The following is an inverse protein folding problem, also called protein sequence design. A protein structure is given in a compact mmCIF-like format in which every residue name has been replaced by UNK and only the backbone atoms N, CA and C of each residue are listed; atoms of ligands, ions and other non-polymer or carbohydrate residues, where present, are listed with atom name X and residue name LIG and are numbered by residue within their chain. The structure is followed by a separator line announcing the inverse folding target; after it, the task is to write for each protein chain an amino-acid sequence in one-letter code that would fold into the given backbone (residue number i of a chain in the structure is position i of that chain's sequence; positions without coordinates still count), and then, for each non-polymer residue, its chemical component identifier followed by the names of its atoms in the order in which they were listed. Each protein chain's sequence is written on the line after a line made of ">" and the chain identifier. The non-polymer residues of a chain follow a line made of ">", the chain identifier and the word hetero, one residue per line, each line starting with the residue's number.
data_IF_584395189193
#
_entry.id   IF_584395189193
#
_cell.length_a   1.000
_cell.length_b   1.000
_cell.length_c   1.000
_cell.angle_alpha   90.00
_cell.angle_beta   90.00
_cell.angle_gamma   90.00
#
_symmetry.space_group_name_H-M   'P 1'
#
loop_
_entity.id
_entity.type
_entity.pdbx_description
1 polymer ?
#
# COMPACT_ATOMS: atom_id res chain seq x y z
N UNK A 1 140.88 -15.12 40.73
CA UNK A 1 140.62 -14.61 39.02
C UNK A 1 140.13 -15.36 38.17
N UNK A 2 140.44 -16.72 38.10
CA UNK A 2 139.79 -17.76 36.98
C UNK A 2 138.25 -17.54 36.83
N UNK A 3 137.53 -17.26 38.41
CA UNK A 3 136.14 -17.86 38.79
C UNK A 3 135.06 -16.60 38.51
N UNK A 4 135.36 -15.36 38.44
CA UNK A 4 135.06 -14.49 37.91
C UNK A 4 134.50 -14.37 36.55
N UNK A 5 135.70 -14.71 35.78
CA UNK A 5 135.24 -14.28 34.11
C UNK A 5 134.45 -15.45 33.74
N UNK A 6 134.57 -16.67 34.75
CA UNK A 6 133.25 -18.05 34.49
C UNK A 6 131.72 -16.97 34.52
N UNK A 7 131.75 -16.70 35.82
CA UNK A 7 130.62 -15.86 36.40
C UNK A 7 130.03 -14.72 35.33
N UNK A 8 130.99 -14.11 34.93
CA UNK A 8 130.58 -13.07 33.57
C UNK A 8 129.78 -13.69 32.58
N UNK A 9 131.19 -14.70 32.15
CA UNK A 9 130.35 -15.30 30.78
C UNK A 9 129.29 -16.24 30.95
N UNK A 10 128.86 -16.55 31.85
CA UNK A 10 127.07 -16.75 31.67
C UNK A 10 125.67 -16.17 31.98
N UNK A 11 126.51 -14.70 32.84
CA UNK A 11 125.43 -13.61 32.95
C UNK A 11 125.66 -13.33 31.51
N UNK A 12 126.19 -13.00 30.79
CA UNK A 12 126.23 -12.53 28.98
C UNK A 12 125.49 -13.53 28.18
N UNK A 13 125.90 -15.47 28.51
CA UNK A 13 125.10 -16.15 27.79
C UNK A 13 123.25 -16.05 28.55
N UNK A 14 123.19 -15.76 29.73
CA UNK A 14 122.18 -15.49 30.11
C UNK A 14 120.88 -14.25 29.39
N UNK A 15 121.75 -13.33 29.69
CA UNK A 15 121.14 -11.87 28.97
C UNK A 15 120.70 -12.26 27.61
N UNK A 16 122.06 -12.92 26.92
CA UNK A 16 121.49 -13.54 25.30
C UNK A 16 119.71 -14.17 24.86
N UNK A 17 120.11 -15.39 26.05
CA UNK A 17 119.30 -16.11 26.30
C UNK A 17 117.70 -15.43 26.58
N UNK A 18 117.80 -14.62 27.31
CA UNK A 18 116.68 -13.21 27.78
C UNK A 18 116.28 -12.42 26.90
N UNK A 19 117.26 -12.59 25.95
CA UNK A 19 117.17 -11.49 24.88
C UNK A 19 116.58 -12.28 23.47
N UNK A 20 116.67 -13.54 23.52
CA UNK A 20 115.94 -14.28 22.28
C UNK A 20 114.77 -14.62 22.54
N UNK A 21 114.26 -15.16 24.28
CA UNK A 21 112.70 -14.96 24.87
C UNK A 21 112.04 -13.65 24.63
N UNK A 22 112.64 -12.61 24.87
CA UNK A 22 111.96 -11.55 24.61
C UNK A 22 111.99 -11.18 23.17
N UNK A 23 112.35 -11.27 22.32
CA UNK A 23 112.25 -10.89 20.62
C UNK A 23 111.22 -12.14 20.22
N UNK A 24 111.26 -13.84 20.83
CA UNK A 24 110.42 -14.49 20.59
C UNK A 24 108.73 -13.93 21.17
N UNK A 25 108.78 -13.12 22.23
CA UNK A 25 107.78 -12.81 22.73
C UNK A 25 107.12 -11.92 22.41
N UNK A 26 107.95 -10.56 21.84
CA UNK A 26 107.54 -9.66 21.03
C UNK A 26 107.31 -9.90 19.77
N UNK A 27 107.65 -11.09 18.77
CA UNK A 27 107.22 -11.25 17.80
C UNK A 27 105.76 -11.96 17.30
N UNK A 28 105.54 -13.08 18.54
CA UNK A 28 104.18 -13.91 18.96
C UNK A 28 103.34 -12.22 19.45
N UNK A 29 103.51 -11.80 19.96
CA UNK A 29 102.86 -10.54 20.41
C UNK A 29 102.11 -9.37 19.26
N UNK A 30 102.92 -9.36 17.90
CA UNK A 30 103.23 -8.74 16.85
C UNK A 30 101.99 -9.22 15.90
N UNK A 31 102.23 -10.97 15.93
CA UNK A 31 101.36 -11.74 15.53
C UNK A 31 99.79 -11.71 15.48
N UNK A 32 99.64 -11.66 17.08
CA UNK A 32 98.15 -11.62 17.64
C UNK A 32 97.91 -10.09 17.67
N UNK A 33 98.88 -9.28 17.12
CA UNK A 33 98.04 -7.93 17.26
C UNK A 33 97.45 -7.73 15.77
N UNK A 34 98.10 -8.70 14.71
CA UNK A 34 97.99 -7.96 13.10
C UNK A 34 96.46 -9.29 13.02
N UNK A 35 96.57 -10.16 13.96
CA UNK A 35 95.22 -11.30 13.84
C UNK A 35 93.60 -10.47 14.25
N UNK A 36 94.22 -9.75 14.96
CA UNK A 36 93.09 -9.02 15.73
C UNK A 36 92.81 -7.39 15.05
N UNK A 37 94.03 -6.89 14.67
CA UNK A 37 93.50 -5.94 13.22
C UNK A 37 92.35 -6.44 11.99
N UNK A 38 93.10 -7.23 11.39
CA UNK A 38 92.32 -7.84 10.50
C UNK A 38 90.96 -8.61 11.13
N UNK A 39 90.87 -9.17 12.64
CA UNK A 39 89.60 -9.38 12.68
C UNK A 39 88.45 -8.29 13.12
N UNK A 40 89.08 -7.08 13.30
CA UNK A 40 88.53 -5.78 13.62
C UNK A 40 88.25 -5.28 11.99
N UNK A 41 88.93 -5.37 11.05
CA UNK A 41 88.29 -4.66 9.74
C UNK A 41 87.22 -5.62 9.45
N UNK A 42 87.47 -7.01 9.68
CA UNK A 42 85.99 -7.90 9.15
C UNK A 42 84.53 -7.58 9.97
N UNK A 43 84.81 -7.35 11.21
CA UNK A 43 83.70 -7.13 12.02
C UNK A 43 82.90 -5.63 11.44
N UNK A 44 84.28 -4.86 11.26
CA UNK A 44 83.84 -2.76 10.80
C UNK A 44 83.19 -3.25 9.23
N UNK A 45 83.29 -4.68 8.34
CA UNK A 45 82.75 -4.55 7.10
C UNK A 45 81.59 -5.11 7.46
N UNK A 46 81.07 -6.05 8.20
CA UNK A 46 79.83 -6.50 8.52
C UNK A 46 78.82 -5.59 8.87
N UNK A 47 79.30 -4.55 10.01
CA UNK A 47 78.99 -3.64 10.61
C UNK A 47 78.02 -2.66 9.39
N UNK A 48 78.83 -2.62 8.61
CA UNK A 48 78.58 -1.88 7.51
C UNK A 48 77.68 -2.55 6.41
N UNK A 49 77.79 -3.63 5.88
CA UNK A 49 76.67 -4.20 5.41
C UNK A 49 75.56 -4.59 6.47
N UNK A 50 75.31 -5.25 7.64
CA UNK A 50 74.01 -4.90 8.45
C UNK A 50 73.30 -3.57 8.28
N UNK A 51 73.97 -2.26 8.39
CA UNK A 51 73.46 -1.21 8.13
C UNK A 51 72.87 -1.20 7.03
N UNK A 52 73.15 -1.54 5.90
CA UNK A 52 72.78 -1.26 5.04
C UNK A 52 71.70 -2.16 4.48
N UNK A 53 71.77 -3.08 4.86
CA UNK A 53 70.41 -4.57 5.21
C UNK A 53 69.15 -3.92 6.05
N UNK A 54 70.11 -2.91 7.04
CA UNK A 54 68.86 -2.39 7.58
C UNK A 54 67.82 -1.03 7.20
N UNK A 55 68.66 -0.76 6.42
CA UNK A 55 68.77 0.74 5.44
C UNK A 55 67.49 0.01 4.32
N UNK A 56 67.74 -1.02 4.20
CA UNK A 56 66.72 -1.34 3.04
C UNK A 56 65.15 -1.71 3.60
N UNK A 57 65.15 -2.91 4.86
CA UNK A 57 64.11 -3.15 5.27
C UNK A 57 63.82 -1.87 6.23
N UNK A 58 64.18 -1.21 5.99
CA UNK A 58 63.24 0.29 6.37
C UNK A 58 62.48 1.03 5.17
N UNK A 59 63.34 1.06 4.24
CA UNK A 59 62.68 1.60 2.64
C UNK A 59 61.42 0.74 2.72
N UNK A 60 61.59 -0.43 2.47
CA UNK A 60 60.44 -1.71 2.15
C UNK A 60 59.06 -1.57 3.64
N UNK A 61 59.73 -1.98 4.23
CA UNK A 61 58.67 -1.33 5.67
C UNK A 61 57.87 -0.22 5.52
N UNK A 62 58.06 1.18 4.88
CA UNK A 62 57.25 2.46 4.48
C UNK A 62 56.77 2.05 3.23
N UNK A 63 57.31 1.49 2.12
CA UNK A 63 56.09 0.97 1.00
C UNK A 63 55.22 0.38 1.36
N UNK A 64 55.15 -0.73 2.15
CA UNK A 64 54.23 -1.56 3.13
C UNK A 64 52.87 -0.45 3.65
N UNK A 65 53.71 0.16 4.69
CA UNK A 65 52.65 1.06 4.63
C UNK A 65 51.82 2.04 4.30
N UNK A 66 52.29 2.73 3.72
CA UNK A 66 51.69 3.97 2.27
C UNK A 66 50.52 2.49 1.33
N UNK A 67 51.08 1.15 1.16
CA UNK A 67 49.91 0.72 0.21
C UNK A 67 49.00 0.53 1.40
N UNK A 68 49.04 -0.10 2.20
CA UNK A 68 48.42 -0.42 3.56
C UNK A 68 46.92 0.61 3.72
N UNK A 69 47.64 2.05 3.87
CA UNK A 69 47.19 3.42 3.96
C UNK A 69 46.19 3.49 3.16
N UNK A 70 46.54 3.72 1.44
CA UNK A 70 46.26 3.66 0.32
C UNK A 70 44.77 2.60 0.16
N UNK A 71 44.92 1.29 0.22
CA UNK A 71 43.43 0.15 0.49
C UNK A 71 42.59 0.86 1.21
N UNK A 72 43.01 1.22 2.93
CA UNK A 72 41.90 1.59 3.91
C UNK A 72 41.12 2.53 3.45
N UNK A 73 42.10 3.93 3.22
CA UNK A 73 41.58 5.28 2.27
C UNK A 73 40.47 4.67 1.21
N UNK A 74 40.50 3.60 0.14
CA UNK A 74 39.21 3.13 -0.90
C UNK A 74 38.48 2.57 -0.55
N UNK A 75 38.60 1.57 0.52
CA UNK A 75 37.96 1.25 1.15
C UNK A 75 36.70 1.70 2.15
N UNK A 76 37.25 3.20 2.63
CA UNK A 76 36.59 4.21 3.31
C UNK A 76 35.74 4.57 2.31
N UNK A 77 36.19 4.87 1.13
CA UNK A 77 35.22 5.75 -0.02
C UNK A 77 33.84 4.83 -0.51
N UNK A 78 34.34 4.19 -0.52
CA UNK A 78 33.41 3.18 -0.84
C UNK A 78 32.11 2.55 0.24
N UNK A 79 32.83 2.69 1.13
CA UNK A 79 32.07 1.98 2.43
C UNK A 79 30.70 3.29 2.33
N UNK A 80 31.61 4.60 2.84
CA UNK A 80 30.51 5.69 2.24
C UNK A 80 29.92 5.90 0.97
N UNK A 81 30.01 5.98 0.06
CA UNK A 81 29.14 5.37 -1.09
C UNK A 81 27.83 4.84 -1.18
N UNK A 82 28.47 3.03 -0.37
CA UNK A 82 27.44 2.50 -0.39
C UNK A 82 26.74 2.82 0.58
N UNK A 83 27.02 3.62 1.74
CA UNK A 83 26.02 4.11 2.95
C UNK A 83 24.84 5.35 2.64
N UNK A 84 25.68 6.12 0.98
CA UNK A 84 25.09 7.40 0.74
C UNK A 84 23.65 6.56 -0.34
N UNK A 85 24.03 5.55 -1.33
CA UNK A 85 23.17 4.71 -2.10
C UNK A 85 22.00 4.28 -0.88
N UNK A 86 22.15 3.34 -0.23
CA UNK A 86 21.61 3.16 0.79
C UNK A 86 20.38 4.28 1.67
N UNK A 87 20.96 4.96 1.80
CA UNK A 87 20.09 6.18 2.72
C UNK A 87 19.17 6.98 1.36
N UNK A 88 19.68 7.33 0.35
CA UNK A 88 18.51 7.37 -0.87
C UNK A 88 17.31 6.46 -1.42
N UNK A 89 18.08 5.08 -1.33
CA UNK A 89 16.98 4.02 -1.32
C UNK A 89 15.72 3.84 -0.10
N UNK A 90 15.80 4.40 1.25
CA UNK A 90 15.13 4.45 2.47
C UNK A 90 14.43 5.86 1.91
N UNK A 91 14.67 6.93 1.67
CA UNK A 91 14.05 7.86 1.53
C UNK A 91 13.32 7.64 0.62
N UNK A 92 12.91 7.43 -1.07
CA UNK A 92 12.60 6.98 -1.69
C UNK A 92 11.55 5.91 -1.17
N UNK A 93 11.70 4.79 -0.72
CA UNK A 93 10.98 3.98 0.60
C UNK A 93 9.93 4.71 0.93
N UNK A 94 10.50 4.99 1.97
CA UNK A 94 9.38 6.04 3.31
C UNK A 94 8.64 7.32 2.19
N UNK A 95 9.33 7.95 1.37
CA UNK A 95 8.21 8.73 0.44
C UNK A 95 7.48 8.18 -0.44
N UNK A 96 7.22 6.92 -0.79
CA UNK A 96 6.01 5.80 -1.60
C UNK A 96 5.38 5.78 -0.79
N UNK A 97 5.89 5.39 0.83
CA UNK A 97 5.30 4.96 1.65
C UNK A 97 4.00 6.03 1.96
N UNK A 98 4.51 7.48 2.28
CA UNK A 98 3.59 8.85 2.31
C UNK A 98 2.87 8.91 1.83
N UNK A 99 3.57 8.48 -0.12
CA UNK A 99 2.66 9.01 -0.52
C UNK A 99 1.20 8.03 -0.70
N UNK A 100 1.47 6.87 -0.36
CA UNK A 100 0.14 5.82 -0.05
C UNK A 100 -0.39 6.14 0.77
N UNK A 101 -0.09 6.85 2.07
CA UNK A 101 -0.94 7.11 3.23
C UNK A 101 -1.60 8.84 2.82
N UNK A 102 -1.14 9.47 1.63
CA UNK A 102 -1.94 10.85 1.49
C UNK A 102 -3.65 10.68 0.59
N UNK A 103 -3.74 9.57 0.40
CA UNK A 103 -5.09 9.41 0.26
C UNK A 103 -5.90 8.80 0.84
N UNK A 104 -6.29 9.47 2.55
CA UNK A 104 -6.78 8.52 3.42
C UNK A 104 -8.21 8.56 3.70
N UNK A 105 -8.28 9.89 2.58
CA UNK A 105 -9.95 10.37 3.23
C UNK A 105 -10.35 11.26 2.09
N UNK A 106 -11.74 11.31 0.94
CA UNK A 106 -12.39 11.93 0.30
C UNK A 106 -12.33 13.52 0.17
N UNK A 107 -11.87 14.12 1.01
CA UNK A 107 -11.39 15.56 1.29
C UNK A 107 -10.06 15.36 0.49
N UNK A 108 -8.93 14.95 1.27
CA UNK A 108 -7.62 14.86 0.54
C UNK A 108 -7.85 14.22 -0.83
N UNK A 109 -8.25 12.84 -1.14
CA UNK A 109 -8.44 12.83 -2.63
C UNK A 109 -8.93 14.22 -3.60
N UNK A 110 -10.11 14.53 -3.07
CA UNK A 110 -10.19 15.76 -3.54
C UNK A 110 -9.23 16.64 -4.05
N UNK A 111 -8.59 17.19 -2.88
CA UNK A 111 -7.73 17.88 -2.79
C UNK A 111 -6.69 17.61 -4.31
N UNK A 112 -6.38 16.44 -4.18
CA UNK A 112 -4.92 15.78 -5.20
C UNK A 112 -5.91 15.44 -6.30
N UNK A 113 -6.77 15.59 -6.93
CA UNK A 113 -7.97 15.73 -8.12
C UNK A 113 -7.78 17.04 -8.59
N UNK A 114 -7.94 18.11 -7.72
CA UNK A 114 -7.92 19.34 -8.12
C UNK A 114 -6.68 20.12 -8.14
N UNK A 115 -5.55 19.48 -8.00
CA UNK A 115 -3.92 19.67 -8.21
C UNK A 115 -3.32 18.81 -9.23
N UNK A 116 -4.10 17.91 -9.99
CA UNK A 116 -3.61 17.09 -11.17
C UNK A 116 -3.73 17.27 -12.49
N UNK A 117 -2.89 16.62 -13.05
CA UNK A 117 -3.95 16.58 -14.56
C UNK A 117 -4.88 15.82 -14.83
N UNK A 118 -5.45 14.90 -13.92
CA UNK A 118 -6.09 14.33 -13.97
C UNK A 118 -7.86 14.49 -14.71
N UNK A 119 -8.45 14.42 -15.57
CA UNK A 119 -9.05 14.11 -16.39
C UNK A 119 -10.96 13.61 -15.41
N UNK A 120 -11.92 14.65 -15.25
CA UNK A 120 -12.90 14.47 -14.92
C UNK A 120 -13.77 13.80 -16.05
N UNK A 121 -14.88 12.80 -15.59
CA UNK A 121 -15.54 12.20 -16.43
C UNK A 121 -15.01 10.94 -16.98
N UNK A 122 -13.37 10.15 -16.75
CA UNK A 122 -12.65 9.49 -16.98
C UNK A 122 -12.07 9.17 -16.02
N UNK A 123 -11.13 9.89 -15.05
CA UNK A 123 -10.83 9.32 -13.85
C UNK A 123 -11.37 8.93 -12.79
N UNK A 124 -12.05 10.60 -12.57
CA UNK A 124 -13.15 10.56 -11.42
C UNK A 124 -14.33 11.65 -11.77
N UNK A 125 -15.37 11.74 -11.20
CA UNK A 125 -16.27 12.12 -11.57
C UNK A 125 -16.85 13.09 -10.44
N UNK A 126 -16.38 14.83 -10.50
CA UNK A 126 -16.87 15.91 -9.96
C UNK A 126 -17.88 16.40 -10.56
N UNK A 127 -18.76 16.81 -9.62
CA UNK A 127 -19.99 17.67 -9.91
C UNK A 127 -20.44 18.48 -8.91
N UNK A 128 -20.21 19.57 -9.06
CA UNK A 128 -20.16 20.88 -8.11
C UNK A 128 -21.13 21.38 -8.44
N UNK A 129 -21.85 21.97 -9.79
CA UNK A 129 -22.65 22.44 -10.24
C UNK A 129 -23.80 21.89 -9.61
N UNK A 130 -25.57 22.40 -9.00
CA UNK A 130 -26.70 21.88 -8.41
C UNK A 130 -27.33 21.69 -9.51
N UNK A 131 -28.54 21.14 -9.25
CA UNK A 131 -29.43 20.40 -9.90
C UNK A 131 -29.07 19.75 -11.17
N UNK A 132 -28.02 18.84 -11.22
CA UNK A 132 -27.53 17.86 -11.98
C UNK A 132 -28.17 16.68 -12.33
N UNK A 133 -28.93 16.00 -13.51
CA UNK A 133 -29.06 14.98 -13.36
C UNK A 133 -27.80 14.05 -14.74
N UNK A 134 -27.02 13.01 -14.31
CA UNK A 134 -26.06 13.41 -14.42
C UNK A 134 -26.47 10.83 -15.36
N UNK A 135 -26.28 11.10 -16.61
CA UNK A 135 -26.58 9.48 -16.95
C UNK A 135 -25.25 9.01 -17.29
N UNK A 136 -24.91 7.45 -16.03
CA UNK A 136 -24.06 7.01 -16.23
C UNK A 136 -24.59 5.41 -17.09
N UNK A 137 -23.33 4.68 -17.61
CA UNK A 137 -23.95 3.82 -18.45
C UNK A 137 -24.39 2.56 -17.64
N UNK A 138 -25.77 2.00 -18.18
CA UNK A 138 -26.61 0.66 -18.00
C UNK A 138 -26.20 -0.58 -18.12
N UNK A 139 -26.17 -1.46 -16.86
CA UNK A 139 -25.47 -2.88 -16.85
C UNK A 139 -23.91 -3.09 -17.32
N UNK A 140 -23.21 -1.84 -17.15
CA UNK A 140 -22.38 -1.75 -17.40
C UNK A 140 -20.88 -1.02 -16.20
N UNK A 141 -20.07 -1.74 -15.88
CA UNK A 141 -19.15 -0.76 -15.09
C UNK A 141 -18.76 0.76 -15.48
N UNK A 142 -19.21 1.18 -14.28
CA UNK A 142 -18.56 3.32 -14.43
C UNK A 142 -17.52 2.75 -13.59
N UNK A 143 -15.98 2.73 -13.87
CA UNK A 143 -14.99 2.44 -13.45
C UNK A 143 -14.11 4.18 -12.87
N UNK A 144 -14.79 4.58 -12.12
CA UNK A 144 -13.85 5.94 -11.55
C UNK A 144 -12.59 5.95 -10.14
N UNK A 145 -11.53 5.62 -10.99
CA UNK A 145 -10.01 5.26 -10.18
C UNK A 145 -9.82 6.07 -8.69
N UNK A 146 -10.27 7.41 -8.55
CA UNK A 146 -10.07 8.44 -8.18
C UNK A 146 -11.37 8.74 -6.94
N UNK A 147 -12.57 8.26 -7.78
CA UNK A 147 -13.53 8.45 -6.91
C UNK A 147 -14.66 9.26 -7.75
N UNK A 148 -16.01 9.61 -6.68
CA UNK A 148 -16.80 10.36 -7.41
C UNK A 148 -17.86 11.09 -6.04
N UNK A 149 -17.16 12.40 -6.51
CA UNK A 149 -17.80 13.35 -5.82
C UNK A 149 -19.04 14.30 -6.16
N UNK A 150 -20.06 14.18 -5.55
CA UNK A 150 -21.04 15.28 -5.94
C UNK A 150 -21.30 15.91 -4.93
N UNK A 151 -20.76 16.94 -5.11
CA UNK A 151 -20.56 18.23 -3.75
C UNK A 151 -21.62 19.03 -4.25
N UNK A 152 -22.54 19.72 -5.27
CA UNK A 152 -23.52 20.30 -5.43
C UNK A 152 -24.87 19.39 -4.70
N UNK A 153 -25.76 20.91 -4.69
CA UNK A 153 -26.76 20.12 -4.42
C UNK A 153 -27.85 19.53 -5.45
N UNK A 154 -28.74 18.92 -5.22
CA UNK A 154 -29.98 17.96 -6.14
C UNK A 154 -29.37 17.74 -7.21
N UNK A 155 -28.69 16.80 -7.38
CA UNK A 155 -27.58 15.94 -8.10
C UNK A 155 -28.03 14.91 -7.76
N UNK A 156 -28.44 14.74 -9.02
CA UNK A 156 -29.45 12.74 -9.12
C UNK A 156 -28.23 12.28 -10.32
N UNK A 157 -27.59 10.84 -9.98
CA UNK A 157 -26.86 9.92 -10.53
C UNK A 157 -28.11 8.83 -11.08
N UNK A 158 -28.23 8.50 -12.19
CA UNK A 158 -29.33 7.69 -12.83
C UNK A 158 -28.60 6.57 -14.06
N UNK A 159 -29.26 5.31 -14.19
CA UNK A 159 -28.65 4.81 -15.88
C UNK A 159 -29.29 4.95 -16.85
N UNK A 160 -28.37 5.21 -17.94
CA UNK A 160 -28.96 5.59 -19.13
C UNK A 160 -29.89 4.41 -20.10
N UNK A 161 -31.09 4.29 -19.64
CA UNK A 161 -31.82 3.20 -19.76
C UNK A 161 -33.52 3.50 -20.09
N UNK A 162 -33.90 3.07 -20.89
CA UNK A 162 -35.50 3.30 -21.42
C UNK A 162 -36.39 2.20 -20.48
N UNK A 163 -36.08 1.35 -20.25
CA UNK A 163 -36.74 0.30 -18.99
C UNK A 163 -36.09 0.07 -18.13
N UNK A 164 -35.36 -0.99 -17.87
CA UNK A 164 -34.62 -1.68 -16.99
C UNK A 164 -33.22 -1.05 -16.08
N UNK A 165 -33.15 -0.29 -15.27
CA UNK A 165 -32.20 0.43 -14.88
C UNK A 165 -30.90 -0.10 -13.64
N UNK A 166 -30.20 -1.00 -14.12
CA UNK A 166 -29.12 -1.65 -13.17
C UNK A 166 -27.24 -0.78 -13.68
N UNK A 167 -27.25 0.13 -12.10
CA UNK A 167 -26.30 1.28 -12.12
C UNK A 167 -25.08 0.21 -11.57
N UNK A 168 -23.66 -0.06 -12.20
CA UNK A 168 -22.94 -0.47 -11.53
C UNK A 168 -21.69 0.29 -11.67
N UNK A 169 -20.93 0.49 -10.04
CA UNK A 169 -20.29 1.53 -9.75
C UNK A 169 -18.69 0.86 -9.23
N UNK A 170 -17.65 1.18 -10.16
CA UNK A 170 -16.57 0.94 -9.47
C UNK A 170 -15.45 2.18 -8.86
N UNK A 171 -15.30 2.43 -7.69
CA UNK A 171 -14.97 3.44 -7.25
C UNK A 171 -13.85 3.47 -5.86
N UNK A 172 -12.68 4.26 -6.15
CA UNK A 172 -11.99 4.41 -4.90
C UNK A 172 -12.71 5.12 -3.24
N UNK A 173 -12.96 6.00 -3.73
CA UNK A 173 -13.97 6.96 -2.85
C UNK A 173 -15.54 7.28 -3.76
N UNK A 174 -16.34 7.53 -2.45
CA UNK A 174 -17.68 7.92 -3.28
C UNK A 174 -18.58 9.25 -1.85
N UNK A 175 -18.44 10.30 -2.52
CA UNK A 175 -18.45 11.28 -1.46
C UNK A 175 -20.52 12.33 -1.94
N UNK A 176 -21.34 11.30 -1.30
CA UNK A 176 -22.59 12.62 -1.70
C UNK A 176 -22.92 13.35 -0.36
N UNK A 177 -22.24 15.07 -1.16
CA UNK A 177 -22.26 15.74 0.17
C UNK A 177 -23.46 16.06 0.91
N UNK A 178 -24.68 16.42 -0.25
CA UNK A 178 -25.71 17.19 0.36
C UNK A 178 -26.96 16.17 0.51
N UNK A 179 -27.48 16.04 1.54
CA UNK A 179 -29.57 15.76 1.89
C UNK A 179 -29.96 15.31 0.69
N UNK A 180 -30.15 16.08 -0.07
CA UNK A 180 -30.72 16.56 -1.52
C UNK A 180 -30.14 15.45 -2.85
N UNK A 181 -28.99 15.06 -2.87
CA UNK A 181 -28.27 14.54 -3.75
C UNK A 181 -28.56 12.90 -3.82
N UNK A 182 -28.44 12.34 -4.86
CA UNK A 182 -28.88 10.58 -4.79
C UNK A 182 -28.33 9.73 -5.83
N UNK A 183 -28.11 8.87 -5.45
CA UNK A 183 -27.74 7.71 -6.66
C UNK A 183 -29.29 7.42 -6.82
N UNK A 184 -29.76 7.00 -8.21
CA UNK A 184 -31.66 6.77 -8.04
C UNK A 184 -31.49 5.34 -9.33
N UNK A 185 -32.42 4.29 -9.06
CA UNK A 185 -32.54 3.73 -9.75
C UNK A 185 -34.03 2.89 -9.23
N UNK A 186 -34.80 3.92 -8.46
CA UNK A 186 -36.48 4.01 -8.51
C UNK A 186 -36.88 3.72 -10.22
N UNK A 187 -38.33 2.99 -9.68
CA UNK A 187 -39.10 2.76 -10.35
C UNK A 187 -38.20 2.42 -11.90
N UNK A 188 -37.57 2.09 -12.10
CA UNK A 188 -36.52 1.34 -13.58
C UNK A 188 -36.16 -0.44 -13.35
N UNK A 189 -37.28 -0.95 -12.96
CA UNK A 189 -37.40 -2.65 -12.71
C UNK A 189 -38.29 -3.26 -13.70
N UNK A 190 -39.49 -3.91 -13.31
CA UNK A 190 -39.98 -4.55 -13.88
C UNK A 190 -41.14 -3.80 -14.45
N UNK A 191 -41.77 -3.41 -15.03
CA UNK A 191 -43.12 -2.36 -15.07
C UNK A 191 -44.46 -3.58 -14.45
N UNK A 192 -45.18 -2.75 -14.62
CA UNK A 192 -46.79 -3.38 -14.47
C UNK A 192 -47.19 -4.44 -15.27
N UNK A 193 -47.30 -5.78 -13.98
CA UNK A 193 -47.88 -6.72 -14.75
C UNK A 193 -46.35 -7.86 -15.32
N UNK A 194 -45.41 -7.70 -14.89
CA UNK A 194 -44.46 -8.23 -15.05
C UNK A 194 -43.00 -8.29 -13.89
N UNK A 195 -42.31 -9.20 -14.00
CA UNK A 195 -41.30 -9.78 -12.72
C UNK A 195 -41.55 -11.17 -11.77
N UNK A 196 -40.65 -11.67 -11.56
CA UNK A 196 -41.33 -13.46 -11.18
C UNK A 196 -42.27 -13.23 -9.70
N UNK A 197 -42.28 -11.58 -8.78
CA UNK A 197 -43.32 -11.22 -8.20
C UNK A 197 -44.27 -10.31 -8.23
N UNK A 198 -44.77 -10.17 -9.55
CA UNK A 198 -45.45 -9.06 -10.43
C UNK A 198 -46.87 -9.28 -9.86
N UNK A 199 -47.70 -8.26 -9.35
CA UNK A 199 -49.51 -7.91 -8.73
C UNK A 199 -49.86 -8.82 -9.70
N UNK A 200 -51.41 -9.01 -9.49
CA UNK A 200 -52.41 -9.96 -9.93
C UNK A 200 -53.46 -9.24 -11.24
N UNK A 201 -54.02 -9.74 -11.64
CA UNK A 201 -55.00 -8.83 -12.76
C UNK A 201 -55.96 -7.89 -12.05
N UNK A 202 -56.28 -8.21 -10.33
CA UNK A 202 -56.98 -7.40 -9.46
C UNK A 202 -55.87 -6.18 -8.75
N UNK A 203 -56.13 -5.90 -7.68
CA UNK A 203 -55.32 -4.73 -6.82
C UNK A 203 -54.60 -5.50 -6.13
N UNK A 204 -53.59 -5.36 -6.51
CA UNK A 204 -52.04 -5.85 -5.43
C UNK A 204 -51.03 -5.47 -5.64
N UNK A 205 -49.91 -5.19 -4.92
CA UNK A 205 -48.42 -5.15 -5.04
C UNK A 205 -47.74 -6.26 -5.54
N UNK A 206 -46.40 -5.61 -6.26
CA UNK A 206 -45.34 -6.55 -6.63
C UNK A 206 -44.46 -7.04 -5.37
N UNK A 207 -44.33 -8.44 -5.01
CA UNK A 207 -43.06 -8.81 -4.19
C UNK A 207 -42.03 -8.77 -4.67
N UNK A 208 -40.96 -8.14 -3.75
CA UNK A 208 -39.15 -8.74 -4.21
C UNK A 208 -39.15 -9.06 -2.85
N UNK A 209 -37.95 -8.66 -2.04
CA UNK A 209 -37.38 -9.05 -0.86
C UNK A 209 -38.59 -9.56 0.17
N UNK A 210 -39.91 -8.75 0.67
CA UNK A 210 -40.99 -9.22 1.04
C UNK A 210 -41.84 -9.43 0.24
N UNK A 211 -42.87 -9.85 0.74
CA UNK A 211 -43.93 -10.28 -0.34
C UNK A 211 -45.37 -8.51 -0.50
N UNK A 212 -45.85 -8.57 -1.22
CA UNK A 212 -46.48 -7.51 -2.01
C UNK A 212 -47.85 -8.14 -1.00
N UNK A 213 -49.31 -6.69 -1.03
CA UNK A 213 -50.22 -6.70 -0.34
C UNK A 213 -51.00 -7.11 -1.78
N UNK A 214 -52.57 -7.69 -1.33
CA UNK A 214 -53.18 -7.93 -1.99
C UNK A 214 -54.71 -8.35 -1.49
N UNK A 215 -55.94 -7.96 -2.44
CA UNK A 215 -57.14 -8.42 -1.74
C UNK A 215 -57.12 -10.21 -1.60
N UNK A 216 -58.25 -10.16 -0.77
CA UNK A 216 -58.68 -11.28 -0.31
C UNK A 216 -58.81 -12.33 -1.56
N UNK A 217 -58.41 -13.67 -2.02
CA UNK A 217 -58.59 -14.27 -2.94
C UNK A 217 -57.53 -13.96 -3.72
N UNK A 218 -56.63 -13.24 -4.24
CA UNK A 218 -55.86 -12.56 -4.93
C UNK A 218 -54.40 -12.24 -4.23
N UNK A 219 -53.47 -12.77 -3.61
CA UNK A 219 -52.25 -13.05 -2.92
C UNK A 219 -51.44 -11.95 -3.56
N UNK A 220 -50.77 -11.02 -3.11
CA UNK A 220 -49.69 -10.24 -3.33
C UNK A 220 -48.94 -10.82 -3.77
N UNK A 221 -48.00 -11.05 -4.22
CA UNK A 221 -47.41 -12.35 -5.34
C UNK A 221 -45.94 -12.20 -3.94
N UNK A 222 -45.17 -13.59 -4.36
CA UNK A 222 -44.52 -13.85 -3.54
C UNK A 222 -43.29 -13.13 -3.50
N UNK A 223 -42.32 -13.56 -2.31
CA UNK A 223 -41.26 -13.07 -2.49
C UNK A 223 -40.48 -14.12 -3.27
N UNK A 224 -39.15 -13.71 -3.56
CA UNK A 224 -38.60 -13.88 -4.30
C UNK A 224 -36.53 -13.58 -4.26
N UNK A 225 -35.41 -14.13 -5.35
CA UNK A 225 -34.34 -13.92 -4.97
C UNK A 225 -33.94 -14.02 -3.66
N UNK A 226 -32.33 -14.41 -3.24
CA UNK A 226 -31.74 -14.53 -1.97
C UNK A 226 -31.40 -13.30 -1.16
N UNK A 227 -31.01 -13.02 0.02
CA UNK A 227 -30.36 -12.16 1.25
C UNK A 227 -29.18 -11.69 0.76
N UNK A 228 -28.50 -12.62 -0.16
CA UNK A 228 -27.06 -12.35 0.14
C UNK A 228 -26.18 -11.06 -0.84
N UNK A 229 -27.55 -11.26 -2.16
CA UNK A 229 -26.99 -10.61 -3.48
C UNK A 229 -25.87 -11.80 -4.44
N UNK A 230 -25.72 -12.01 -3.83
CA UNK A 230 -24.09 -12.84 -4.41
C UNK A 230 -23.70 -13.47 -5.48
N UNK A 231 -25.24 -14.77 -5.25
CA UNK A 231 -25.58 -15.79 -6.33
C UNK A 231 -26.46 -14.79 -7.61
N UNK A 232 -27.37 -14.67 -7.25
CA UNK A 232 -28.37 -13.58 -7.78
C UNK A 232 -28.85 -12.05 -7.67
N UNK A 233 -29.05 -11.20 -8.35
CA UNK A 233 -29.52 -9.91 -7.90
C UNK A 233 -30.79 -9.51 -9.04
N UNK A 234 -31.49 -9.09 -8.35
CA UNK A 234 -33.21 -9.06 -9.38
C UNK A 234 -33.67 -7.68 -9.35
N UNK A 235 -33.95 -7.11 -10.40
CA UNK A 235 -34.97 -5.71 -10.69
C UNK A 235 -36.92 -6.46 -9.38
N UNK A 236 -37.21 -5.55 -9.17
CA UNK A 236 -38.13 -5.29 -8.14
C UNK A 236 -39.17 -5.26 -9.30
N UNK A 237 -40.18 -6.52 -8.90
CA UNK A 237 -41.55 -6.69 -9.68
C UNK A 237 -42.60 -5.68 -9.63
N UNK A 238 -43.24 -5.44 -10.67
CA UNK A 238 -44.31 -4.22 -10.85
C UNK A 238 -45.45 -5.05 -10.42
N UNK A 239 -46.48 -3.68 -9.93
CA UNK A 239 -47.54 -3.89 -9.66
C UNK A 239 -48.98 -4.43 -10.63
N UNK A 240 -50.06 -4.78 -9.86
CA UNK A 240 -50.97 -5.40 -10.74
C UNK A 240 -51.77 -4.53 -11.53
N UNK A 241 -53.26 -5.23 -11.57
CA UNK A 241 -53.90 -4.60 -12.32
C UNK A 241 -53.90 -4.35 -13.53
N UNK A 242 -55.34 -3.83 -14.47
CA UNK A 242 -55.11 -3.44 -16.08
C UNK A 242 -54.85 -2.57 -16.58
N UNK A 243 -54.67 -1.32 -16.01
CA UNK A 243 -53.98 0.30 -16.42
C UNK A 243 -53.11 0.36 -15.95
N UNK A 244 -52.96 0.65 -14.20
CA UNK A 244 -51.63 1.57 -13.57
C UNK A 244 -51.30 0.98 -12.59
N UNK A 245 -50.37 -0.08 -12.57
CA UNK A 245 -49.50 -0.70 -11.61
C UNK A 245 -48.27 0.50 -11.35
N UNK A 246 -47.42 0.28 -10.59
CA UNK A 246 -46.72 0.92 -10.37
C UNK A 246 -45.52 -0.17 -10.88
N UNK A 247 -43.89 0.24 -11.03
CA UNK A 247 -42.72 -0.25 -11.77
C UNK A 247 -42.02 -0.58 -10.56
N UNK A 248 -41.32 -1.91 -10.73
CA UNK A 248 -40.60 -1.93 -9.62
C UNK A 248 -39.31 -1.56 -9.40
N UNK A 249 -38.50 -1.73 -8.70
CA UNK A 249 -37.46 -0.85 -8.46
C UNK A 249 -36.19 -1.69 -9.08
N UNK A 250 -35.03 -0.66 -9.88
CA UNK A 250 -33.99 -1.57 -10.39
C UNK A 250 -32.83 -1.82 -9.70
N UNK A 251 -31.24 -1.97 -9.95
CA UNK A 251 -30.48 -2.38 -9.23
C UNK A 251 -29.54 -1.72 -9.13
N UNK A 252 -28.49 -1.29 -8.39
CA UNK A 252 -27.43 -0.80 -7.78
C UNK A 252 -26.45 -1.66 -7.18
N UNK A 253 -25.46 -1.47 -7.91
CA UNK A 253 -24.14 -2.12 -7.16
C UNK A 253 -22.65 -1.08 -7.65
N UNK A 254 -22.63 -1.18 -5.84
CA UNK A 254 -21.38 -0.08 -5.79
C UNK A 254 -19.95 -1.36 -5.34
N UNK A 255 -19.04 -1.38 -5.58
CA UNK A 255 -17.63 -1.08 -5.37
C UNK A 255 -17.05 -0.06 -4.54
N UNK A 256 -16.80 0.34 -3.45
CA UNK A 256 -16.08 1.11 -3.06
C UNK A 256 -14.79 0.92 -2.41
N UNK A 257 -13.18 1.13 -2.87
CA UNK A 257 -12.19 0.85 -2.49
C UNK A 257 -11.39 1.33 -1.21
N UNK A 258 -11.94 2.51 -0.90
CA UNK A 258 -11.42 3.46 0.34
C UNK A 258 -12.58 3.78 1.58
N UNK A 259 -13.57 4.98 0.85
CA UNK A 259 -14.50 5.01 1.75
C UNK A 259 -15.98 5.63 0.65
N UNK A 260 -16.87 5.76 1.66
CA UNK A 260 -18.18 6.10 1.42
C UNK A 260 -18.62 7.27 2.44
N UNK A 261 -18.68 8.18 2.18
CA UNK A 261 -19.24 9.61 2.80
C UNK A 261 -20.99 9.45 2.37
N UNK A 262 -22.30 9.14 2.05
CA UNK A 262 -23.13 9.32 1.97
C UNK A 262 -23.74 10.73 2.92
N UNK A 263 -24.09 11.42 2.44
CA UNK A 263 -25.44 12.40 3.38
C UNK A 263 -26.44 12.49 2.69
N UNK A 264 -26.52 11.91 1.33
CA UNK A 264 -27.83 11.96 0.67
C UNK A 264 -28.28 10.80 0.92
N UNK A 265 -28.95 10.18 -0.19
CA UNK A 265 -29.67 9.05 -0.71
C UNK A 265 -29.21 7.86 -1.48
N UNK A 266 -29.20 6.94 -1.57
CA UNK A 266 -28.93 5.46 -2.81
C UNK A 266 -29.91 5.00 -2.35
N UNK A 267 -30.85 5.06 -3.64
CA UNK A 267 -32.10 4.31 -3.61
C UNK A 267 -32.67 3.71 -4.67
N UNK A 268 -33.44 2.54 -4.76
CA UNK A 268 -33.56 1.27 -5.47
C UNK A 268 -35.58 1.28 -5.55
N UNK A 269 -36.07 1.73 -5.46
CA UNK A 269 -37.68 2.03 -4.67
C UNK A 269 -38.99 1.73 -5.95
N UNK A 270 -39.53 1.32 -5.50
CA UNK A 270 -40.87 1.28 -6.63
C UNK A 270 -41.75 1.93 -6.56
N UNK A 271 -42.32 2.36 -7.57
CA UNK A 271 -42.85 3.05 -8.30
C UNK A 271 -44.61 3.25 -7.60
N UNK A 272 -45.03 4.23 -6.81
CA UNK A 272 -46.72 3.68 -6.53
C UNK A 272 -47.75 3.96 -7.90
N UNK A 273 -48.63 2.79 -7.48
CA UNK A 273 -49.62 2.44 -8.54
C UNK A 273 -51.12 2.83 -8.19
N UNK A 274 -52.00 3.09 -9.10
CA UNK A 274 -53.26 3.09 -8.45
C UNK A 274 -53.68 1.76 -8.25
N UNK A 275 -53.68 0.89 -9.04
CA UNK A 275 -54.09 -0.55 -8.48
C UNK A 275 -53.18 -1.76 -8.05
N UNK A 276 -51.80 -0.95 -7.50
CA UNK A 276 -51.15 -1.82 -6.36
C UNK A 276 -49.30 -1.36 -7.07
N UNK A 277 -48.23 -1.07 -6.08
CA UNK A 277 -47.09 -0.57 -6.29
C UNK A 277 -46.10 -1.51 -6.40
N UNK A 278 -45.34 -0.83 -7.33
CA UNK A 278 -44.31 -2.30 -7.77
C UNK A 278 -43.13 -2.63 -6.14
N UNK A 279 -42.45 -3.47 -6.09
CA UNK A 279 -41.94 -3.41 -5.40
C UNK A 279 -40.66 -3.18 -5.10
N UNK A 280 -39.52 -2.89 -4.20
CA UNK A 280 -38.27 -2.47 -4.13
C UNK A 280 -37.18 -3.36 -4.91
N UNK A 281 -36.23 -2.61 -5.62
CA UNK A 281 -35.30 -3.19 -6.14
C UNK A 281 -33.98 -4.00 -5.41
N UNK A 282 -32.93 -4.01 -6.35
CA UNK A 282 -31.90 -4.35 -4.81
C UNK A 282 -30.67 -3.29 -5.14
N UNK A 283 -29.81 -3.36 -3.82
CA UNK A 283 -28.70 -2.57 -3.61
C UNK A 283 -27.71 -3.82 -3.17
N UNK A 284 -26.43 -2.99 -3.60
CA UNK A 284 -25.34 -4.39 -3.00
C UNK A 284 -24.38 -2.97 -3.03
N UNK A 285 -23.61 -3.41 -1.51
CA UNK A 285 -22.60 -2.50 -1.40
C UNK A 285 -21.53 -3.31 -1.27
N UNK A 286 -20.77 -3.24 -1.46
CA UNK A 286 -19.43 -3.75 -1.32
C UNK A 286 -17.96 -2.67 -0.90
N UNK A 287 -17.57 -2.69 0.06
CA UNK A 287 -16.52 -1.88 0.79
C UNK A 287 -15.44 -2.56 0.93
N UNK A 288 -14.12 -2.43 0.00
CA UNK A 288 -12.93 -3.55 -0.22
C UNK A 288 -11.82 -2.94 1.03
N UNK A 289 -12.00 -1.71 1.99
CA UNK A 289 -11.09 -1.06 3.37
C UNK A 289 -12.26 -0.40 3.95
N UNK A 290 -11.91 -0.67 5.49
CA UNK A 290 -12.47 -0.80 6.66
C UNK A 290 -11.39 0.30 7.44
N UNK A 291 -10.46 0.94 7.00
CA UNK A 291 -9.96 1.42 7.55
C UNK A 291 -10.17 3.21 7.75
N UNK A 292 -11.19 3.14 6.98
CA UNK A 292 -12.03 4.90 7.19
C UNK A 292 -13.07 4.69 7.54
N UNK A 293 -13.33 6.07 8.41
CA UNK A 293 -14.86 6.08 8.72
C UNK A 293 -15.62 6.00 7.42
N UNK A 294 -16.40 5.18 7.35
CA UNK A 294 -18.13 5.25 6.42
C UNK A 294 -19.03 6.29 6.89
N UNK A 295 -19.78 6.32 5.89
CA UNK A 295 -21.40 7.12 6.66
C UNK A 295 -22.10 6.84 5.26
N UNK A 296 -23.51 5.98 5.88
CA UNK A 296 -24.01 5.35 4.75
C UNK A 296 -25.33 6.14 4.16
N UNK A 297 -25.49 7.16 5.29
CA UNK A 297 -26.73 8.14 4.81
C UNK A 297 -28.19 7.32 4.75
N UNK A 298 -29.43 7.97 3.69
CA UNK A 298 -30.04 6.91 3.54
C UNK A 298 -30.03 6.14 2.36
N UNK A 299 -30.06 4.66 2.44
CA UNK A 299 -30.54 4.01 1.51
C UNK A 299 -31.78 2.74 1.40
N UNK A 300 -32.22 3.15 0.33
CA UNK A 300 -33.79 2.29 0.32
C UNK A 300 -33.73 1.52 -0.71
N UNK A 301 -34.63 0.48 -0.48
CA UNK A 301 -35.58 -0.48 -1.28
C UNK A 301 -36.76 -0.37 -1.02
N UNK A 302 -37.90 0.67 -0.89
CA UNK A 302 -39.00 0.19 -0.76
C UNK A 302 -39.80 -0.03 -1.96
N UNK A 303 -40.77 -0.28 -1.29
CA UNK A 303 -42.03 -0.55 -2.69
C UNK A 303 -43.07 0.36 -2.53
N UNK A 304 -43.25 0.26 -3.88
CA UNK A 304 -44.56 1.80 -3.67
C UNK A 304 -45.70 1.46 -3.08
N UNK A 305 -46.49 2.79 -2.98
CA UNK A 305 -47.89 2.66 -1.95
C UNK A 305 -47.97 2.56 -0.72
N UNK A 306 -46.21 2.54 0.21
CA UNK A 306 -46.54 2.54 1.40
C UNK A 306 -47.54 3.00 2.20
N UNK A 307 -48.28 4.10 2.50
CA UNK A 307 -49.15 4.48 2.77
C UNK A 307 -50.75 4.38 2.13
N UNK A 308 -51.01 3.86 1.42
CA UNK A 308 -52.30 2.50 1.15
C UNK A 308 -52.25 1.58 0.95
N UNK A 309 -53.33 1.00 -0.03
CA UNK A 309 -53.57 -0.05 0.06
C UNK A 309 -52.54 -0.95 -1.06
N UNK A 310 -52.36 -2.50 -0.89
CA UNK A 310 -52.01 -2.77 -2.39
C UNK A 310 -50.21 -2.34 -2.60
N UNK A 311 -49.73 -2.21 -1.13
CA UNK A 311 -48.31 -1.86 -1.08
C UNK A 311 -47.43 -2.99 -1.53
N UNK A 312 -46.73 -2.52 -2.47
CA UNK A 312 -45.47 -3.30 -2.98
C UNK A 312 -44.48 -4.01 -2.07
N UNK A 313 -43.88 -5.34 -1.95
CA UNK A 313 -42.98 -5.58 -1.32
C UNK A 313 -41.78 -4.98 -1.06
N UNK A 314 -40.98 -5.10 -0.20
CA UNK A 314 -39.90 -4.42 -0.05
C UNK A 314 -38.91 -4.86 -0.54
N UNK A 315 -37.49 -4.48 -0.93
CA UNK A 315 -36.39 -5.15 -2.00
C UNK A 315 -35.24 -5.58 -1.07
N UNK A 316 -34.52 -6.15 -1.40
CA UNK A 316 -33.19 -6.39 -0.97
C UNK A 316 -32.11 -5.53 -0.79
N UNK A 317 -31.25 -5.21 0.50
CA UNK A 317 -30.19 -4.56 0.76
C UNK A 317 -28.97 -5.27 1.24
N UNK A 318 -27.81 -5.46 0.76
CA UNK A 318 -27.19 -6.57 0.80
C UNK A 318 -25.53 -5.41 1.28
N UNK A 319 -24.67 -5.73 1.95
CA UNK A 319 -23.72 -4.49 2.36
C UNK A 319 -22.38 -5.33 2.90
N UNK A 320 -21.10 -5.56 2.36
CA UNK A 320 -20.44 -6.19 2.36
C UNK A 320 -18.95 -5.13 3.00
N UNK A 321 -17.60 -6.10 3.93
CA UNK A 321 -16.68 -5.40 4.34
C UNK A 321 -16.73 -4.48 5.24
N UNK A 322 -18.13 -4.30 6.02
CA UNK A 322 -18.27 -3.86 7.22
C UNK A 322 -18.88 -3.95 8.28
N UNK A 323 -19.17 -3.85 9.49
CA UNK A 323 -20.30 -3.74 10.62
C UNK A 323 -20.87 -2.84 10.63
N UNK A 324 -22.32 -2.83 10.79
CA UNK A 324 -22.75 -1.76 10.37
C UNK A 324 -23.44 -1.47 12.07
N UNK A 325 -23.67 0.07 12.50
CA UNK A 325 -23.94 0.46 13.41
C UNK A 325 -25.38 0.62 13.75
N UNK A 326 -26.30 0.53 15.28
CA UNK A 326 -27.58 0.46 15.44
C UNK A 326 -27.78 1.69 14.43
N UNK A 327 -27.37 2.80 14.51
CA UNK A 327 -27.40 4.04 14.32
C UNK A 327 -27.39 4.27 12.40
N UNK A 328 -26.40 3.37 11.96
CA UNK A 328 -26.90 3.24 10.50
C UNK A 328 -27.73 2.45 9.64
N UNK A 329 -27.91 1.25 10.70
CA UNK A 329 -28.94 0.54 10.07
C UNK A 329 -30.71 1.15 10.55
N UNK A 330 -30.69 2.42 11.14
CA UNK A 330 -31.92 2.84 11.24
C UNK A 330 -32.13 3.97 9.89
N UNK A 331 -31.29 4.03 9.00
CA UNK A 331 -31.12 4.88 7.96
C UNK A 331 -31.44 4.16 6.66
N UNK A 332 -31.50 2.58 6.64
CA UNK A 332 -31.08 1.63 5.64
C UNK A 332 -32.65 0.93 5.64
N UNK A 333 -33.27 0.86 5.02
CA UNK A 333 -34.54 0.07 4.42
C UNK A 333 -35.05 -0.45 3.34
N UNK A 334 -34.82 -1.72 3.49
CA UNK A 334 -35.12 -2.54 4.31
C UNK A 334 -33.85 -3.18 5.00
N UNK A 335 -34.36 -3.56 6.04
CA UNK A 335 -32.53 -4.22 6.93
C UNK A 335 -31.89 -4.99 6.39
N UNK A 336 -30.24 -4.36 5.84
CA UNK A 336 -29.72 -5.36 4.63
C UNK A 336 -28.90 -6.38 5.31
N UNK A 337 -28.89 -7.32 4.70
CA UNK A 337 -27.65 -8.77 5.28
C UNK A 337 -26.49 -7.89 4.72
N UNK A 338 -25.54 -7.82 6.01
CA UNK A 338 -24.59 -7.77 6.34
C UNK A 338 -23.24 -8.44 7.51
N UNK A 339 -22.42 -8.50 6.38
CA UNK A 339 -21.07 -9.19 6.45
C UNK A 339 -19.67 -8.73 6.66
N UNK A 340 -18.89 -8.89 7.07
CA UNK A 340 -17.01 -8.09 7.19
C UNK A 340 -16.92 -8.87 6.18
N UNK A 341 -17.44 -10.01 5.38
CA UNK A 341 -16.24 -10.77 4.63
C UNK A 341 -17.51 -11.42 3.45
N UNK A 342 -17.41 -11.31 2.12
CA UNK A 342 -18.26 -11.75 0.82
C UNK A 342 -18.35 -13.03 1.00
#
# INVERSE_FOLDING_TARGET
>A
MNNLKIELLKKDEQVIELRTDINRDINNLRYELQKKDETINAIKLNNIEFKKQLEQYQIRFDEYKENIKSKIENQTTNIQQLQLQTNTQIKDEEQKEKEKEQYKNCTNTLSFIQSSNLKNRVDFLLITENYQRIKLKNNEWNNYKFGIFLLGENITLIPDCEKLGHLKIKTSHLWIKYSSSKIDCSQLGYPQNQGPGKGGFGYSGGGYGTKGEGNSGESGREMYGEETLLKEIHFGSGGGGNKHGGSGGGIIELIIEQQLINHGSIQSNGGDGFYGGGSGGSILIELQSNKLKQTFGTVTCIGGNQNEEYKGGKGRIAMYGIELSLNDIKQIDPIPFNRLHK
#
